data_IF_485659816232
#
_entry.id   IF_485659816232
#
_cell.length_a   1.000
_cell.length_b   1.000
_cell.length_c   1.000
_cell.angle_alpha   90.00
_cell.angle_beta   90.00
_cell.angle_gamma   90.00
#
_symmetry.space_group_name_H-M   'P 1'
#
loop_
_entity.id
_entity.type
_entity.pdbx_description
1 polymer ?
#
# COMPACT_ATOMS: atom_id res chain seq x y z
N UNK A 1 2.79 10.32 -1.93
CA UNK A 1 1.64 9.85 -2.74
C UNK A 1 2.80 8.50 -2.81
N UNK A 2 3.00 7.53 -2.88
CA UNK A 2 3.64 5.88 -2.76
C UNK A 2 4.25 6.18 -4.20
N UNK A 3 5.78 6.19 -4.60
CA UNK A 3 6.42 6.15 -5.38
C UNK A 3 5.81 5.06 -6.59
N UNK A 4 5.83 4.55 -7.95
CA UNK A 4 5.27 3.92 -8.43
C UNK A 4 6.34 3.66 -9.29
N UNK A 5 7.06 2.37 -9.66
CA UNK A 5 7.46 1.48 -10.87
C UNK A 5 6.62 0.75 -11.31
N UNK A 6 7.11 0.61 -12.50
CA UNK A 6 6.58 -0.21 -13.95
C UNK A 6 7.60 -1.68 -13.95
N UNK A 7 6.88 -2.79 -13.77
CA UNK A 7 7.54 -3.76 -14.03
C UNK A 7 6.79 -4.50 -15.29
N UNK A 8 7.42 -6.60 -14.98
CA UNK A 8 6.92 -7.40 -15.90
C UNK A 8 6.42 -8.45 -14.84
N UNK A 9 5.21 -8.65 -14.94
CA UNK A 9 5.36 -9.56 -14.07
C UNK A 9 4.16 -11.21 -14.99
N UNK A 10 4.92 -12.15 -14.65
CA UNK A 10 3.96 -13.70 -15.10
C UNK A 10 2.97 -13.82 -14.51
N UNK A 11 1.82 -13.65 -15.40
CA UNK A 11 0.54 -14.07 -14.54
C UNK A 11 0.10 -15.59 -14.33
N UNK A 12 1.09 -16.36 -14.76
CA UNK A 12 0.77 -17.53 -14.34
C UNK A 12 1.06 -18.21 -12.47
N UNK A 13 2.43 -17.76 -12.50
CA UNK A 13 3.60 -18.00 -11.65
C UNK A 13 3.79 -16.76 -10.64
N UNK A 14 3.77 -15.70 -11.00
CA UNK A 14 3.68 -14.00 -10.01
C UNK A 14 5.36 -13.83 -10.44
N UNK A 15 6.10 -14.38 -10.67
CA UNK A 15 7.57 -13.90 -11.23
C UNK A 15 7.80 -12.53 -11.79
N UNK A 16 8.76 -11.52 -11.19
CA UNK A 16 8.67 -10.48 -11.36
C UNK A 16 9.82 -9.75 -12.14
N UNK A 17 9.75 -9.59 -13.34
CA UNK A 17 10.95 -9.71 -14.33
C UNK A 17 11.88 -10.87 -14.70
N UNK A 18 12.76 -10.93 -15.44
CA UNK A 18 13.29 -12.32 -16.15
C UNK A 18 14.43 -12.27 -16.15
N UNK A 19 15.66 -13.18 -15.07
CA UNK A 19 16.52 -13.57 -15.43
C UNK A 19 16.69 -15.12 -16.35
N UNK A 20 15.49 -15.58 -15.92
CA UNK A 20 15.39 -17.27 -16.27
C UNK A 20 14.36 -17.54 -17.10
N UNK A 21 14.86 -18.76 -18.52
CA UNK A 21 14.02 -19.29 -19.37
C UNK A 21 12.47 -19.02 -18.93
N UNK A 22 11.20 -18.70 -19.35
CA UNK A 22 10.32 -19.01 -19.11
C UNK A 22 9.57 -20.55 -20.03
N UNK A 23 9.28 -21.60 -19.31
CA UNK A 23 8.93 -23.11 -19.76
C UNK A 23 7.66 -22.95 -20.39
N UNK A 24 7.14 -21.70 -21.29
CA UNK A 24 6.61 -21.66 -21.84
C UNK A 24 4.85 -21.23 -22.02
N UNK A 25 4.66 -21.11 -21.06
CA UNK A 25 2.97 -21.64 -20.65
C UNK A 25 1.88 -20.45 -20.20
N UNK A 26 3.11 -19.03 -19.79
CA UNK A 26 2.40 -18.00 -19.13
C UNK A 26 2.87 -16.70 -19.91
N UNK A 27 2.01 -15.82 -19.25
CA UNK A 27 2.11 -14.70 -20.40
C UNK A 27 2.58 -13.33 -19.29
N UNK A 28 3.37 -12.84 -19.58
CA UNK A 28 3.82 -11.29 -18.90
C UNK A 28 3.29 -10.46 -19.14
N UNK A 29 3.12 -9.56 -18.12
CA UNK A 29 1.59 -8.42 -18.43
C UNK A 29 2.60 -7.08 -17.66
N UNK A 30 2.22 -5.89 -18.04
CA UNK A 30 3.05 -5.05 -17.27
C UNK A 30 2.09 -4.77 -15.92
N UNK A 31 2.76 -4.17 -14.86
CA UNK A 31 2.27 -3.73 -13.72
C UNK A 31 2.91 -3.04 -12.87
N UNK A 32 2.39 -2.20 -12.15
CA UNK A 32 2.31 -1.17 -11.11
C UNK A 32 2.97 -2.09 -9.67
N UNK A 33 3.79 -1.09 -9.21
CA UNK A 33 4.34 -1.54 -7.89
C UNK A 33 4.55 -0.72 -7.02
N UNK A 34 4.83 -0.47 -5.80
CA UNK A 34 5.12 0.09 -4.72
C UNK A 34 5.71 -0.16 -3.39
N UNK A 35 6.41 0.31 -2.89
CA UNK A 35 7.76 -0.56 -2.38
C UNK A 35 6.27 -1.08 -0.83
N UNK A 36 6.88 -2.15 -0.48
CA UNK A 36 6.03 -2.84 0.54
C UNK A 36 5.85 -1.65 2.11
N UNK A 37 6.95 -0.98 2.07
CA UNK A 37 6.70 -0.37 3.29
C UNK A 37 6.35 1.18 2.97
N UNK A 38 5.28 1.62 2.07
CA UNK A 38 4.56 2.79 1.83
C UNK A 38 2.73 1.55 1.92
N UNK A 39 2.83 0.66 1.73
CA UNK A 39 1.61 0.26 1.96
C UNK A 39 1.29 -0.57 3.38
N UNK A 40 2.61 -1.23 4.09
CA UNK A 40 2.40 -1.18 5.59
C UNK A 40 2.19 0.10 6.34
N UNK A 41 2.79 1.17 5.73
CA UNK A 41 2.21 2.39 6.65
C UNK A 41 1.04 2.78 6.44
N UNK A 42 0.55 2.73 5.21
CA UNK A 42 -1.20 3.14 4.71
C UNK A 42 -2.23 2.21 5.60
N UNK A 43 -1.71 0.55 5.12
CA UNK A 43 -2.52 -0.38 6.25
C UNK A 43 -2.84 0.02 7.50
N UNK A 44 -1.40 -0.06 8.62
CA UNK A 44 -1.44 0.53 9.52
C UNK A 44 -2.44 1.92 10.11
N UNK A 45 -2.15 2.49 9.35
CA UNK A 45 -3.40 4.05 9.58
C UNK A 45 -4.73 3.45 9.24
N UNK A 46 -5.15 2.80 8.32
CA UNK A 46 -6.98 2.50 8.51
C UNK A 46 -6.71 1.26 9.10
N UNK A 47 -6.30 0.39 9.76
CA UNK A 47 -6.49 -0.35 10.91
C UNK A 47 -6.66 0.48 11.78
N UNK A 48 -5.41 1.16 12.26
CA UNK A 48 -6.12 2.21 13.30
C UNK A 48 -7.68 2.82 13.27
N UNK A 49 -7.69 3.67 12.14
CA UNK A 49 -9.18 4.01 12.07
C UNK A 49 -10.05 3.36 12.11
N UNK A 50 -10.27 2.02 11.64
CA UNK A 50 -10.97 1.10 12.28
C UNK A 50 -11.53 0.44 12.96
N UNK A 51 -11.04 0.42 13.86
CA UNK A 51 -10.53 -0.16 15.07
C UNK A 51 -10.67 0.58 16.55
N UNK A 52 -10.98 2.21 15.81
CA UNK A 52 -10.55 3.21 16.83
C UNK A 52 -11.87 3.47 17.33
N UNK A 53 -12.34 3.54 18.73
CA UNK A 53 -13.70 3.65 19.07
C UNK A 53 -13.62 4.64 20.48
N UNK A 54 -13.99 6.39 20.05
CA UNK A 54 -13.60 7.09 21.17
C UNK A 54 -14.61 7.23 22.03
N UNK A 55 -14.06 7.41 23.39
CA UNK A 55 -15.42 8.01 24.61
C UNK A 55 -16.46 8.78 24.23
N UNK A 56 -17.28 8.91 24.87
CA UNK A 56 -18.68 9.48 24.90
C UNK A 56 -18.01 11.45 24.61
N UNK A 57 -18.33 12.27 23.60
CA UNK A 57 -17.88 13.48 23.42
C UNK A 57 -16.88 13.37 23.36
N UNK A 58 -15.63 12.52 22.54
CA UNK A 58 -13.83 12.44 21.91
C UNK A 58 -13.96 12.25 20.87
N UNK A 59 -15.04 11.85 19.68
CA UNK A 59 -14.78 11.95 18.33
C UNK A 59 -13.90 12.85 17.66
N UNK A 60 -14.64 13.66 18.16
CA UNK A 60 -13.98 14.98 17.32
C UNK A 60 -12.02 15.00 17.70
N UNK A 61 -11.98 15.00 18.40
CA UNK A 61 -10.62 15.00 18.85
C UNK A 61 -9.91 14.14 17.85
N UNK A 62 -10.45 12.77 17.98
CA UNK A 62 -10.00 11.74 17.71
C UNK A 62 -9.68 11.67 16.23
N UNK A 63 -10.82 12.05 15.74
CA UNK A 63 -10.68 12.01 14.01
C UNK A 63 -10.00 12.91 13.62
N UNK A 64 -9.41 14.40 14.35
CA UNK A 64 -8.26 15.71 14.14
C UNK A 64 -7.04 14.41 14.44
N UNK A 65 -6.97 13.46 15.33
CA UNK A 65 -5.62 13.03 15.84
C UNK A 65 -5.19 12.32 14.26
N UNK A 66 -6.26 11.27 13.56
CA UNK A 66 -6.21 10.35 12.75
C UNK A 66 -6.00 11.34 11.38
N UNK A 67 -6.44 12.46 11.41
CA UNK A 67 -6.22 13.19 10.33
C UNK A 67 -4.99 13.85 10.29
N UNK A 68 -4.40 14.20 11.25
CA UNK A 68 -3.06 14.96 11.74
C UNK A 68 -2.12 13.58 11.29
N UNK A 69 -2.56 12.50 11.67
CA UNK A 69 -1.55 11.06 11.11
C UNK A 69 -2.03 11.66 9.88
N UNK A 70 -2.80 10.90 8.76
CA UNK A 70 -2.78 10.97 7.35
C UNK A 70 -2.11 11.72 6.83
N UNK A 71 -2.34 13.24 6.85
CA UNK A 71 -1.55 14.39 6.40
C UNK A 71 -0.16 14.03 6.66
N UNK A 72 0.66 13.64 7.76
CA UNK A 72 2.24 13.80 7.66
C UNK A 72 2.33 12.15 6.69
N UNK A 73 1.13 11.21 6.88
CA UNK A 73 1.64 10.35 5.60
C UNK A 73 2.04 10.65 4.62
N UNK A 74 0.71 11.27 4.08
CA UNK A 74 0.50 11.70 2.48
C UNK A 74 1.88 12.49 2.43
N UNK A 75 2.51 13.42 3.29
CA UNK A 75 3.43 14.47 2.84
C UNK A 75 4.83 13.86 2.65
N UNK A 76 4.98 12.59 3.59
CA UNK A 76 5.87 11.89 3.07
C UNK A 76 6.11 11.35 1.77
N UNK A 77 7.86 11.27 1.28
CA UNK A 77 8.34 11.19 -0.13
C UNK A 77 9.33 9.85 0.31
#
# INVERSE_FOLDING_TARGET
MAERMKAWQCIGCGRLEAESTCIGICQDRPVELVYASDYMELETLVRQLAVTSPREGQWEQSYRALQKRARELLAKR
#
